data_IF_617317829976
#
_entry.id   IF_617317829976
#
_cell.length_a   1.000
_cell.length_b   1.000
_cell.length_c   1.000
_cell.angle_alpha   90.00
_cell.angle_beta   90.00
_cell.angle_gamma   90.00
#
_symmetry.space_group_name_H-M   'P 1'
#
loop_
_entity.id
_entity.type
_entity.pdbx_description
1 polymer ?
#
# COMPACT_ATOMS: atom_id res chain seq x y z
N UNK A 1 -15.69 -5.22 -28.68
CA UNK A 1 -16.67 -5.69 -27.33
C UNK A 1 -15.84 -6.44 -26.62
N UNK A 2 -15.21 -7.51 -26.59
CA UNK A 2 -14.36 -8.41 -25.95
C UNK A 2 -13.32 -7.69 -25.10
N UNK A 3 -12.00 -6.87 -25.84
CA UNK A 3 -11.47 -5.90 -25.23
C UNK A 3 -11.93 -5.31 -23.99
N UNK A 4 -13.03 -4.46 -24.19
CA UNK A 4 -14.03 -3.48 -22.93
C UNK A 4 -14.16 -4.24 -22.27
N UNK A 5 -14.23 -5.34 -22.26
CA UNK A 5 -15.12 -6.40 -21.14
C UNK A 5 -13.97 -6.99 -20.38
N UNK A 6 -12.73 -7.37 -21.02
CA UNK A 6 -11.85 -7.85 -19.92
C UNK A 6 -11.24 -6.27 -19.61
N UNK A 7 -10.93 -5.19 -19.96
CA UNK A 7 -10.72 -4.01 -19.36
C UNK A 7 -11.65 -3.79 -17.66
N UNK A 8 -13.02 -4.59 -18.28
CA UNK A 8 -13.92 -4.04 -17.13
C UNK A 8 -13.62 -5.41 -16.23
N UNK A 9 -13.06 -6.52 -16.15
CA UNK A 9 -12.68 -7.49 -15.45
C UNK A 9 -12.04 -6.97 -14.50
N UNK A 10 -11.11 -6.23 -15.07
CA UNK A 10 -9.17 -6.22 -14.92
C UNK A 10 -9.27 -4.51 -13.51
N UNK A 11 -10.55 -4.58 -14.19
CA UNK A 11 -10.67 -3.29 -12.83
C UNK A 11 -11.30 -3.33 -11.77
N UNK A 12 -12.75 -4.11 -11.92
CA UNK A 12 -13.56 -5.12 -10.88
C UNK A 12 -12.38 -5.64 -10.17
N UNK A 13 -11.07 -6.62 -10.55
CA UNK A 13 -10.83 -7.50 -9.76
C UNK A 13 -9.73 -6.74 -9.22
N UNK A 14 -9.07 -5.15 -9.47
CA UNK A 14 -8.45 -4.60 -8.82
C UNK A 14 -9.14 -3.58 -7.68
N UNK A 15 -10.78 -3.64 -8.24
CA UNK A 15 -10.84 -3.02 -6.87
C UNK A 15 -11.99 -3.54 -5.88
N UNK A 16 -12.05 -5.15 -6.66
CA UNK A 16 -12.12 -6.29 -5.19
C UNK A 16 -10.76 -6.23 -4.45
N UNK A 17 -9.22 -6.28 -4.52
CA UNK A 17 -8.45 -6.57 -3.92
C UNK A 17 -8.03 -5.28 -3.41
N UNK A 18 -8.37 -3.85 -3.98
CA UNK A 18 -8.45 -2.98 -2.57
C UNK A 18 -9.05 -2.45 -1.71
N UNK A 19 -10.43 -3.63 -1.83
CA UNK A 19 -11.03 -3.60 -0.85
C UNK A 19 -10.82 -4.67 0.40
N UNK A 20 -9.90 -4.84 0.26
CA UNK A 20 -9.37 -6.15 1.14
C UNK A 20 -7.89 -5.99 2.16
N UNK A 21 -6.98 -5.07 1.09
CA UNK A 21 -6.07 -4.59 1.75
C UNK A 21 -6.10 -3.89 3.28
N UNK A 22 -4.65 -4.03 3.92
CA UNK A 22 -4.74 -3.70 5.57
C UNK A 22 -4.20 -2.32 5.10
N UNK A 23 -3.89 -1.33 6.19
CA UNK A 23 -3.08 0.05 6.04
C UNK A 23 -2.32 -0.04 7.06
N UNK A 24 -1.28 0.98 6.93
CA UNK A 24 -0.36 0.61 8.35
C UNK A 24 -1.26 2.15 9.33
N UNK A 25 -1.02 1.11 10.63
CA UNK A 25 -1.88 1.08 11.67
C UNK A 25 -2.78 0.84 12.57
N UNK A 26 -3.81 0.29 11.72
CA UNK A 26 -5.04 -0.44 11.10
C UNK A 26 -5.13 -1.05 12.64
N UNK A 27 -3.54 -2.00 12.98
CA UNK A 27 -3.99 -2.70 14.17
C UNK A 27 -2.99 -4.47 13.79
N UNK A 28 -3.07 -4.67 12.56
CA UNK A 28 -3.16 -5.76 12.18
C UNK A 28 -1.31 -6.29 12.52
N UNK A 29 -0.44 -5.37 12.55
CA UNK A 29 0.94 -5.65 12.83
C UNK A 29 0.94 -5.57 14.20
N UNK A 30 2.13 -6.35 14.75
CA UNK A 30 2.76 -5.92 16.11
C UNK A 30 4.10 -6.27 16.19
N UNK A 31 4.46 -6.83 17.68
CA UNK A 31 6.17 -6.67 17.48
C UNK A 31 6.63 -8.01 17.08
N UNK A 32 5.28 -9.13 17.19
CA UNK A 32 5.51 -10.49 16.75
C UNK A 32 5.21 -10.86 15.48
N UNK A 33 4.17 -9.79 14.64
CA UNK A 33 3.72 -9.92 13.60
C UNK A 33 4.34 -8.61 13.16
N UNK A 34 5.45 -8.37 12.25
CA UNK A 34 5.89 -7.31 11.33
C UNK A 34 5.72 -6.99 10.08
N UNK A 35 5.44 -5.87 9.32
CA UNK A 35 5.61 -6.06 8.04
C UNK A 35 6.97 -6.16 7.15
N UNK A 36 7.06 -6.81 6.17
CA UNK A 36 8.31 -7.28 5.57
C UNK A 36 8.45 -6.26 4.15
N UNK A 37 8.88 -6.98 3.45
CA UNK A 37 9.22 -5.94 2.23
C UNK A 37 8.34 -5.74 1.06
N UNK A 38 7.61 -7.04 0.89
CA UNK A 38 5.91 -6.61 -0.01
C UNK A 38 5.16 -5.58 0.54
N UNK A 39 5.16 -5.58 1.74
CA UNK A 39 4.20 -4.51 3.15
C UNK A 39 4.49 -3.49 2.58
N UNK A 40 6.05 -3.03 2.74
CA UNK A 40 6.92 -1.66 2.33
C UNK A 40 6.02 -1.54 0.95
N UNK A 41 6.09 -2.45 0.30
CA UNK A 41 5.64 -1.81 -1.29
C UNK A 41 4.53 -1.47 -1.31
N UNK A 42 3.33 -2.20 -0.71
CA UNK A 42 2.00 -2.13 -0.72
C UNK A 42 1.66 -0.86 -0.43
N UNK A 43 2.42 -0.48 1.17
CA UNK A 43 1.59 0.56 1.76
C UNK A 43 2.26 2.06 1.44
N UNK A 44 3.52 2.18 0.72
CA UNK A 44 4.05 3.07 -0.46
C UNK A 44 3.07 3.11 -1.55
N UNK A 45 2.56 2.44 -2.19
CA UNK A 45 1.45 2.50 -3.23
C UNK A 45 0.21 3.48 -2.64
N UNK A 46 0.10 2.84 -1.44
CA UNK A 46 -1.62 3.69 -0.95
C UNK A 46 -1.18 4.36 -0.22
N UNK A 47 -0.12 5.03 -0.13
CA UNK A 47 0.44 6.41 1.03
C UNK A 47 -0.52 7.56 1.08
N UNK A 48 -0.98 8.18 -0.12
CA UNK A 48 -1.46 9.10 -0.18
C UNK A 48 -3.08 8.99 0.23
N UNK A 49 -3.25 7.47 0.30
CA UNK A 49 -4.93 6.65 0.59
C UNK A 49 -4.60 7.31 1.94
N UNK A 50 -3.72 6.59 3.03
CA UNK A 50 -2.96 7.05 4.18
C UNK A 50 -3.03 7.95 5.03
N UNK A 51 -2.05 8.73 4.03
CA UNK A 51 -2.29 10.70 4.80
C UNK A 51 -4.02 11.45 4.72
N UNK A 52 -4.81 10.93 3.66
CA UNK A 52 -5.82 10.92 3.73
C UNK A 52 -6.91 10.67 4.68
N UNK A 53 -6.81 9.31 5.27
CA UNK A 53 -7.29 8.56 6.09
C UNK A 53 -6.80 9.01 7.40
N UNK A 54 -5.76 9.08 7.57
CA UNK A 54 -5.05 9.47 8.76
C UNK A 54 -5.35 11.07 9.47
N UNK A 55 -6.42 11.90 8.59
CA UNK A 55 -6.72 12.65 9.25
C UNK A 55 -8.60 12.91 10.07
N UNK A 56 -8.42 11.14 9.89
CA UNK A 56 -9.96 10.71 10.48
C UNK A 56 -9.85 9.68 11.53
N UNK A 57 -8.71 9.03 11.29
CA UNK A 57 -8.14 8.28 12.46
C UNK A 57 -6.48 8.70 12.37
N UNK A 58 -6.30 8.57 13.62
CA UNK A 58 -5.04 8.97 14.11
C UNK A 58 -3.82 7.89 14.67
N UNK A 59 -4.57 6.70 14.43
CA UNK A 59 -3.65 5.29 14.41
C UNK A 59 -3.15 5.06 13.16
N UNK A 60 -3.90 5.58 11.76
CA UNK A 60 -3.65 5.32 10.65
C UNK A 60 -2.25 6.43 10.32
N UNK A 61 -1.11 5.39 9.48
CA UNK A 61 -0.36 6.11 9.87
C UNK A 61 0.17 5.54 8.19
N UNK A 62 1.64 6.93 7.21
CA UNK A 62 1.71 6.34 6.16
C UNK A 62 2.82 4.91 5.80
N UNK A 63 3.48 5.24 7.26
CA UNK A 63 4.07 4.05 7.84
C UNK A 63 4.07 3.12 8.77
N UNK A 64 4.27 1.87 8.28
CA UNK A 64 4.02 0.86 9.80
C UNK A 64 4.97 0.85 10.60
N UNK A 65 4.57 1.07 12.08
CA UNK A 65 5.31 1.22 13.16
C UNK A 65 6.50 -0.46 13.19
N UNK A 66 5.34 -1.17 13.55
CA UNK A 66 5.59 -2.64 13.63
C UNK A 66 6.23 -3.53 12.22
N UNK A 67 7.69 -2.69 11.54
CA UNK A 67 7.91 -3.13 10.32
C UNK A 67 9.12 -3.92 10.73
N UNK A 68 9.87 -4.31 9.82
CA UNK A 68 11.42 -5.88 10.01
C UNK A 68 12.57 -4.54 9.51
N UNK A 69 12.24 -3.49 9.79
CA UNK A 69 13.62 -2.47 9.08
C UNK A 69 13.32 -2.28 7.84
N UNK A 70 15.05 -2.51 7.48
CA UNK A 70 15.72 -2.07 6.28
C UNK A 70 14.86 -2.69 5.00
N UNK A 71 14.21 -3.93 5.19
CA UNK A 71 13.78 -4.17 3.71
C UNK A 71 12.30 -3.91 3.55
N UNK A 72 11.58 -3.89 4.71
CA UNK A 72 10.51 -2.45 4.69
C UNK A 72 10.93 -1.59 3.90
N UNK A 73 11.68 -0.80 4.33
CA UNK A 73 12.13 0.69 4.20
C UNK A 73 12.35 0.78 2.60
N UNK A 74 13.08 -0.25 2.24
CA UNK A 74 13.28 -0.30 0.80
C UNK A 74 11.99 -0.87 -0.01
N UNK A 75 11.40 -1.48 0.25
CA UNK A 75 10.00 -1.96 -0.18
C UNK A 75 8.99 -0.34 -0.27
N UNK A 76 8.77 0.23 0.48
CA UNK A 76 8.16 1.62 0.53
C UNK A 76 9.16 2.62 -0.41
N UNK A 77 10.21 2.82 -0.37
CA UNK A 77 11.25 3.79 -1.23
C UNK A 77 10.83 3.05 -2.87
N UNK A 78 10.57 2.12 -3.01
CA UNK A 78 10.46 1.65 -4.44
C UNK A 78 9.55 1.64 -4.33
N UNK A 79 8.29 1.62 -4.00
CA UNK A 79 6.68 2.09 -4.41
C UNK A 79 6.65 3.50 -4.74
N UNK A 80 7.00 4.26 -3.93
CA UNK A 80 7.01 5.76 -3.84
C UNK A 80 7.71 6.38 -5.59
N UNK A 81 8.54 5.43 -5.78
CA UNK A 81 9.77 6.07 -6.60
C UNK A 81 8.71 5.67 -8.01
N UNK A 82 8.25 4.47 -8.11
CA UNK A 82 7.71 3.40 -9.07
C UNK A 82 6.43 4.07 -9.40
N UNK A 83 5.76 3.55 -7.95
CA UNK A 83 4.22 4.41 -8.16
C UNK A 83 3.61 5.92 -8.59
N UNK A 84 4.42 6.82 -8.37
CA UNK A 84 3.96 7.98 -8.58
C UNK A 84 4.75 8.92 -9.17
N UNK A 85 5.65 8.31 -10.16
CA UNK A 85 6.15 9.16 -11.59
C UNK A 85 7.43 9.59 -11.27
N UNK A 86 8.06 8.65 -10.25
CA UNK A 86 9.53 9.21 -10.43
C UNK A 86 10.80 8.39 -11.50
N UNK A 87 9.77 6.98 -11.93
CA UNK A 87 10.76 6.43 -12.97
C UNK A 87 10.18 7.27 -14.42
N UNK A 88 10.02 8.23 -14.53
CA UNK A 88 9.74 9.21 -15.68
C UNK A 88 10.35 10.08 -16.18
N UNK A 89 11.82 9.60 -16.08
CA UNK A 89 13.38 10.46 -16.33
C UNK A 89 13.78 9.46 -17.40
#
# INVERSE_FOLDING_TARGET
>A
MKKKVIVLIFLSFILLTALTGCVPGDGTYSSEYQAGFFWGVWHGWIAPVSVVWGFFNRDIRVYELNNVGWWYDLGFYIAVISGFGGASI
#
